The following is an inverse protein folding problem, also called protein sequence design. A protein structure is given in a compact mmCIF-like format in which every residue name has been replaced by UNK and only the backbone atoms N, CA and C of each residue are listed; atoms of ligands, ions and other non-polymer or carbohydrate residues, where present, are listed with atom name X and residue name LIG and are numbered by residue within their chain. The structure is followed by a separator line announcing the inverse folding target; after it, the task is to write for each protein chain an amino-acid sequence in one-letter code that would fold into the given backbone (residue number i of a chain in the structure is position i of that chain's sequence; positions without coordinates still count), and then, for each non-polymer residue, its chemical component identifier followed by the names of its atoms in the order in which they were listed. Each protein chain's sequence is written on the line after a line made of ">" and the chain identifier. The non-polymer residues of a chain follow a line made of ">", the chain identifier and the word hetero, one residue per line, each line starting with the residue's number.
data_IF_785556732572
#
_entry.id   IF_785556732572
#
_cell.length_a   1.000
_cell.length_b   1.000
_cell.length_c   1.000
_cell.angle_alpha   90.00
_cell.angle_beta   90.00
_cell.angle_gamma   90.00
#
_symmetry.space_group_name_H-M   'P 1'
#
loop_
_entity.id
_entity.type
_entity.pdbx_description
1 polymer ?
#
# COMPACT_ATOMS: atom_id res chain seq x y z
N UNK A 1 18.20 -7.67 -43.42
CA UNK A 1 17.62 -7.13 -42.35
C UNK A 1 16.47 -7.76 -41.58
N UNK A 2 16.38 -8.51 -41.25
CA UNK A 2 15.01 -8.92 -40.05
C UNK A 2 15.45 -8.26 -39.02
N UNK A 3 14.53 -7.39 -38.61
CA UNK A 3 14.07 -6.03 -37.65
C UNK A 3 13.43 -6.87 -36.30
N UNK A 4 13.97 -8.25 -35.64
CA UNK A 4 13.57 -9.48 -35.36
C UNK A 4 13.14 -8.91 -33.78
N UNK A 5 13.26 -7.88 -33.51
CA UNK A 5 12.79 -7.62 -31.90
C UNK A 5 11.86 -6.42 -32.31
N UNK A 6 11.04 -6.34 -31.82
CA UNK A 6 9.71 -5.23 -31.69
C UNK A 6 10.47 -4.43 -30.30
N UNK A 7 11.05 -3.60 -29.88
CA UNK A 7 11.16 -2.72 -28.39
C UNK A 7 9.93 -2.58 -28.16
N UNK A 8 8.68 -2.89 -28.29
CA UNK A 8 7.19 -1.92 -28.21
C UNK A 8 7.12 -2.71 -26.57
N UNK A 9 7.58 -3.60 -26.52
CA UNK A 9 7.00 -4.52 -24.64
C UNK A 9 8.34 -4.04 -23.86
N UNK A 10 9.19 -4.06 -23.84
CA UNK A 10 10.22 -2.93 -23.34
C UNK A 10 9.86 -1.22 -22.89
N UNK A 11 9.67 -0.79 -23.82
CA UNK A 11 9.22 0.51 -24.06
C UNK A 11 8.13 0.59 -23.15
N UNK A 12 6.98 -0.23 -23.50
CA UNK A 12 5.74 0.25 -22.76
C UNK A 12 6.17 -0.25 -21.15
N UNK A 13 6.93 -1.26 -20.73
CA UNK A 13 7.55 -1.39 -19.05
C UNK A 13 7.57 -0.16 -18.68
N UNK A 14 9.16 0.30 -19.46
CA UNK A 14 9.54 1.61 -19.23
C UNK A 14 8.33 2.68 -18.42
N UNK A 15 7.92 2.81 -19.71
CA UNK A 15 6.29 4.21 -19.71
C UNK A 15 5.53 3.65 -18.07
N UNK A 16 4.91 2.49 -18.20
CA UNK A 16 4.28 1.95 -17.16
C UNK A 16 5.05 2.66 -16.23
N UNK A 17 6.15 2.15 -15.42
CA UNK A 17 7.12 2.95 -14.29
C UNK A 17 7.21 4.17 -14.49
N UNK A 18 7.22 4.71 -15.71
CA UNK A 18 6.80 6.45 -15.67
C UNK A 18 5.73 6.65 -15.16
N UNK A 19 5.01 6.49 -15.61
CA UNK A 19 3.62 7.06 -15.27
C UNK A 19 2.95 6.57 -13.73
N UNK A 20 3.97 5.53 -13.53
CA UNK A 20 3.25 5.31 -11.74
C UNK A 20 3.89 6.22 -11.24
N UNK A 21 5.29 6.59 -11.26
CA UNK A 21 5.62 7.72 -10.35
C UNK A 21 5.00 9.17 -10.45
N UNK A 22 4.11 8.88 -11.31
CA UNK A 22 3.55 10.24 -11.53
C UNK A 22 2.20 10.64 -10.83
N UNK A 23 1.74 9.48 -9.97
CA UNK A 23 0.44 9.26 -9.29
C UNK A 23 0.16 9.97 -8.27
N UNK A 24 1.49 10.63 -7.81
CA UNK A 24 1.20 11.22 -6.66
C UNK A 24 1.42 12.80 -7.21
N UNK A 25 0.13 13.50 -7.77
CA UNK A 25 0.63 15.10 -8.55
C UNK A 25 1.08 15.96 -7.35
N UNK A 26 0.33 15.83 -6.24
CA UNK A 26 1.27 16.75 -5.08
C UNK A 26 1.60 15.73 -4.22
N UNK A 27 2.50 16.82 -3.45
CA UNK A 27 3.23 16.29 -2.15
C UNK A 27 3.48 17.18 -1.49
N UNK A 28 3.45 16.79 0.29
CA UNK A 28 3.97 17.80 1.44
C UNK A 28 4.80 17.19 2.70
N UNK A 29 6.00 17.23 2.29
CA UNK A 29 6.70 16.00 3.14
C UNK A 29 6.29 16.10 4.38
N UNK A 30 6.59 15.06 5.51
CA UNK A 30 6.55 15.31 6.53
C UNK A 30 8.12 15.57 7.48
N UNK A 31 7.63 16.34 8.55
CA UNK A 31 9.02 16.36 9.46
C UNK A 31 9.21 15.22 10.02
N UNK A 32 10.58 15.20 10.68
CA UNK A 32 11.76 14.12 10.80
C UNK A 32 10.55 13.47 12.24
N UNK A 33 10.62 12.08 12.30
CA UNK A 33 9.74 10.98 13.03
C UNK A 33 10.63 11.13 14.21
N UNK A 34 10.49 10.92 15.69
CA UNK A 34 10.55 10.55 16.83
C UNK A 34 10.56 9.16 17.12
N UNK A 35 11.53 8.69 17.36
CA UNK A 35 11.99 7.15 17.50
C UNK A 35 11.88 6.78 19.16
N UNK A 36 11.20 5.62 19.28
CA UNK A 36 11.43 5.19 21.12
C UNK A 36 11.25 3.73 20.54
N UNK A 37 12.52 2.85 21.21
CA UNK A 37 11.92 1.76 21.61
C UNK A 37 11.38 1.08 22.52
N UNK A 38 10.78 -0.15 21.67
CA UNK A 38 9.92 -0.35 22.92
C UNK A 38 10.56 -1.63 23.87
N UNK A 39 9.84 -2.18 25.07
CA UNK A 39 10.18 -3.06 25.72
C UNK A 39 10.21 -4.56 25.00
N UNK A 40 9.17 -4.27 24.07
CA UNK A 40 9.26 -6.00 23.23
C UNK A 40 7.09 -5.58 22.98
N UNK A 41 7.01 -6.95 22.30
CA UNK A 41 5.50 -7.22 21.63
C UNK A 41 4.20 -6.77 22.56
N UNK A 42 4.42 -6.81 23.39
CA UNK A 42 3.16 -6.55 24.75
C UNK A 42 3.19 -5.00 25.19
N UNK A 43 4.05 -4.68 24.84
CA UNK A 43 3.75 -2.67 24.88
C UNK A 43 2.96 -2.26 24.27
N UNK A 44 2.17 -1.65 25.41
CA UNK A 44 1.20 -0.46 24.66
C UNK A 44 1.55 0.60 24.05
N UNK A 45 0.89 1.04 22.89
CA UNK A 45 1.24 2.31 21.86
C UNK A 45 1.36 3.42 23.26
N UNK A 46 2.75 4.27 22.65
CA UNK A 46 2.66 5.68 23.46
C UNK A 46 2.28 6.75 23.32
N UNK A 47 0.47 6.34 22.75
CA UNK A 47 -0.20 7.57 21.47
C UNK A 47 -0.48 8.95 22.44
N UNK A 48 -0.36 9.10 23.50
CA UNK A 48 -0.33 10.58 24.30
C UNK A 48 1.38 11.04 24.70
N UNK A 49 2.05 9.67 24.73
CA UNK A 49 3.32 11.03 25.12
C UNK A 49 3.90 11.58 24.53
N UNK A 50 4.75 12.55 25.34
CA UNK A 50 5.70 13.41 25.00
C UNK A 50 6.90 12.81 24.09
N UNK A 51 7.05 13.02 22.83
CA UNK A 51 7.78 12.39 21.96
C UNK A 51 8.89 13.12 22.18
N UNK A 52 8.87 15.06 22.77
CA UNK A 52 9.93 15.58 22.62
C UNK A 52 11.52 15.27 23.01
N UNK A 53 11.70 14.48 24.10
CA UNK A 53 13.11 13.62 24.19
C UNK A 53 13.19 12.37 23.24
N UNK A 54 12.61 11.99 22.49
CA UNK A 54 12.88 11.06 21.57
C UNK A 54 13.84 11.32 20.35
N UNK A 55 14.74 10.43 20.10
CA UNK A 55 15.59 10.24 18.98
C UNK A 55 14.66 11.00 17.69
N UNK A 56 15.54 11.91 16.85
CA UNK A 56 15.02 12.28 15.38
C UNK A 56 15.23 10.90 14.65
N UNK A 57 15.04 11.56 13.55
CA UNK A 57 14.99 10.37 12.14
C UNK A 57 14.65 11.31 10.84
N UNK A 58 15.82 11.64 10.41
CA UNK A 58 15.42 12.58 9.37
C UNK A 58 15.68 11.59 7.98
N UNK A 59 14.65 11.95 6.52
CA UNK A 59 14.77 11.44 5.74
C UNK A 59 16.21 10.66 5.17
N UNK A 60 16.68 9.92 4.81
CA UNK A 60 17.58 9.04 4.72
C UNK A 60 18.46 8.83 5.52
N UNK A 61 18.47 9.04 6.80
CA UNK A 61 18.91 8.08 8.31
C UNK A 61 18.94 7.25 8.10
N UNK A 62 19.83 6.15 8.90
CA UNK A 62 19.61 5.17 9.30
C UNK A 62 18.59 4.50 10.37
N UNK A 63 17.98 3.37 10.82
CA UNK A 63 16.95 3.55 11.80
C UNK A 63 16.82 2.06 12.14
N UNK A 64 16.17 1.59 13.66
CA UNK A 64 15.67 0.65 13.51
C UNK A 64 17.03 -0.83 13.62
N UNK A 65 16.75 -1.57 14.63
CA UNK A 65 17.44 -2.54 14.13
C UNK A 65 16.70 -3.89 14.32
N UNK A 66 17.14 -4.96 14.42
CA UNK A 66 17.07 -6.22 14.25
C UNK A 66 16.12 -6.39 15.59
N UNK A 67 15.24 -7.29 14.90
CA UNK A 67 13.97 -7.51 16.53
C UNK A 67 14.38 -6.26 17.02
N UNK A 68 13.38 -5.42 16.93
CA UNK A 68 13.21 -4.22 17.89
C UNK A 68 11.13 -3.54 17.22
N UNK A 69 10.64 -3.37 18.49
CA UNK A 69 9.56 -3.16 18.52
C UNK A 69 9.50 -1.41 18.59
N UNK A 70 8.92 -0.77 18.36
CA UNK A 70 9.17 0.59 18.20
C UNK A 70 7.79 1.35 18.21
N UNK A 71 8.34 2.77 18.10
CA UNK A 71 7.31 3.84 18.42
C UNK A 71 8.02 4.93 16.73
N UNK A 72 7.15 5.03 16.45
CA UNK A 72 7.27 6.72 15.45
C UNK A 72 6.49 7.31 15.35
N UNK A 73 6.77 8.52 16.20
CA UNK A 73 6.06 9.53 16.03
C UNK A 73 5.88 10.83 15.57
N UNK A 74 5.25 11.18 14.54
CA UNK A 74 5.31 12.41 13.44
C UNK A 74 4.27 13.70 13.74
N UNK A 75 3.87 14.71 13.10
CA UNK A 75 2.52 15.16 12.60
C UNK A 75 2.60 15.53 11.20
N UNK A 76 1.48 15.30 10.55
CA UNK A 76 1.10 16.41 9.38
C UNK A 76 -0.07 17.54 8.94
N UNK A 77 -0.15 17.88 7.90
CA UNK A 77 -1.06 19.20 7.80
C UNK A 77 -1.68 18.63 6.08
N UNK A 78 -2.72 18.63 6.04
CA UNK A 78 -3.37 18.40 4.25
C UNK A 78 -3.78 19.63 3.84
N UNK A 79 -2.64 20.35 3.26
CA UNK A 79 -3.06 21.57 2.21
C UNK A 79 -4.03 22.33 2.48
N UNK A 80 -4.44 23.77 2.23
CA UNK A 80 -5.59 23.93 2.04
C UNK A 80 -5.98 24.19 0.41
N UNK A 81 -4.80 24.66 -0.18
CA UNK A 81 -4.78 24.84 -1.60
C UNK A 81 -4.81 23.11 -2.32
N UNK A 82 -4.80 22.17 -1.96
CA UNK A 82 -5.52 21.05 -2.69
C UNK A 82 -6.50 20.61 -2.82
N UNK A 83 -6.68 20.20 -4.08
CA UNK A 83 -8.48 19.93 -4.10
C UNK A 83 -8.77 19.01 -3.01
N UNK A 84 -10.05 19.47 -3.15
CA UNK A 84 -11.11 18.38 -1.79
C UNK A 84 -11.49 17.53 -2.01
N UNK A 85 -11.80 17.33 -3.52
CA UNK A 85 -12.47 15.77 -4.12
C UNK A 85 -11.35 14.75 -4.45
N UNK A 86 -10.06 15.25 -4.55
CA UNK A 86 -8.70 14.38 -5.15
C UNK A 86 -8.22 13.26 -3.81
N UNK A 87 -8.27 12.01 -3.82
CA UNK A 87 -7.77 11.09 -2.87
C UNK A 87 -6.63 11.63 -1.89
N UNK A 88 -6.37 12.04 -1.08
CA UNK A 88 -5.16 12.15 -0.25
C UNK A 88 -4.70 10.63 1.02
N UNK A 89 -3.19 10.73 0.95
CA UNK A 89 -2.82 9.48 1.49
C UNK A 89 -1.53 9.75 2.00
N UNK A 90 -0.79 9.30 3.33
CA UNK A 90 0.10 9.28 3.67
C UNK A 90 1.05 7.75 2.83
N UNK A 91 2.02 8.58 2.48
CA UNK A 91 3.43 7.83 1.95
C UNK A 91 4.46 7.87 2.74
N UNK A 92 4.44 6.49 3.56
CA UNK A 92 5.23 5.89 4.40
C UNK A 92 6.05 4.94 3.96
N UNK A 93 7.15 5.36 3.30
CA UNK A 93 8.38 4.33 3.12
C UNK A 93 9.32 4.24 4.02
N UNK A 94 9.29 3.34 5.23
CA UNK A 94 9.88 2.93 6.05
C UNK A 94 11.54 2.49 5.83
N UNK A 95 11.79 1.84 5.21
CA UNK A 95 12.49 0.95 4.74
C UNK A 95 12.66 -0.25 4.19
N UNK A 96 13.48 -0.91 3.87
CA UNK A 96 13.40 -2.66 3.98
C UNK A 96 14.07 -3.59 4.38
N UNK A 97 13.50 -3.99 5.06
CA UNK A 97 14.53 -5.55 6.18
C UNK A 97 15.01 -6.39 5.62
N UNK A 98 14.52 -6.64 3.80
CA UNK A 98 15.37 -7.50 3.12
C UNK A 98 14.65 -8.72 3.36
N UNK A 99 13.23 -9.28 4.90
CA UNK A 99 12.68 -10.15 4.94
C UNK A 99 11.20 -10.07 4.51
N UNK A 100 10.33 -11.17 5.08
CA UNK A 100 8.99 -10.91 4.69
C UNK A 100 8.34 -9.52 4.09
N UNK A 101 7.62 -8.82 5.60
CA UNK A 101 6.85 -7.88 4.88
C UNK A 101 7.69 -6.56 6.34
N UNK A 102 8.72 -6.52 6.16
CA UNK A 102 9.33 -5.61 7.41
C UNK A 102 9.55 -4.44 6.91
N UNK A 103 10.00 -3.65 7.91
CA UNK A 103 9.32 -2.73 9.40
C UNK A 103 7.89 -3.13 8.56
N UNK A 104 7.13 -3.33 9.50
CA UNK A 104 5.40 -3.35 9.60
C UNK A 104 5.30 -2.66 10.87
N UNK A 105 4.18 -1.81 10.59
CA UNK A 105 3.58 -0.93 11.88
C UNK A 105 1.99 -0.64 11.39
N UNK A 106 1.45 -0.02 12.61
CA UNK A 106 0.14 0.27 12.93
C UNK A 106 0.10 1.73 12.85
N UNK A 107 -0.94 2.22 11.64
CA UNK A 107 -1.03 3.69 11.78
C UNK A 107 -1.64 4.29 12.75
N UNK A 108 -1.67 5.28 13.74
CA UNK A 108 -2.74 5.71 14.26
C UNK A 108 -2.71 7.74 13.81
N UNK A 109 -4.10 8.17 13.53
CA UNK A 109 -4.13 9.58 13.37
C UNK A 109 -5.24 10.07 14.02
N UNK A 110 -4.19 11.13 15.29
CA UNK A 110 -5.07 11.64 16.29
C UNK A 110 -5.29 10.22 17.17
N UNK A 111 -4.68 9.12 17.81
CA UNK A 111 -5.03 8.41 18.53
C UNK A 111 -5.89 7.62 18.12
N UNK A 112 -6.64 7.31 17.05
CA UNK A 112 -7.41 6.20 16.48
C UNK A 112 -6.81 5.39 15.21
N UNK A 113 -7.30 4.28 15.29
CA UNK A 113 -6.01 3.04 14.74
C UNK A 113 -6.61 3.26 13.18
N UNK A 114 -5.92 3.57 12.30
CA UNK A 114 -6.10 3.34 10.46
C UNK A 114 -5.82 2.49 10.25
N UNK A 115 -4.77 2.15 9.66
CA UNK A 115 -4.21 1.14 9.06
C UNK A 115 -3.00 0.83 9.35
N UNK A 116 -2.48 -0.88 8.17
CA UNK A 116 -0.96 -0.93 8.69
C UNK A 116 -0.38 -0.35 7.62
N UNK A 117 0.99 0.06 7.75
CA UNK A 117 2.31 -0.16 6.57
C UNK A 117 2.89 -0.43 6.48
N UNK A 118 3.69 -1.35 5.65
CA UNK A 118 5.09 -1.98 5.46
C UNK A 118 5.88 -2.16 3.67
N UNK A 119 6.59 -2.16 3.85
CA UNK A 119 7.77 -2.60 2.98
C UNK A 119 6.77 -2.80 1.25
N UNK A 120 5.36 -3.32 1.28
CA UNK A 120 4.78 -3.55 0.15
C UNK A 120 3.74 -2.40 0.13
N UNK A 121 3.37 -2.26 1.27
CA UNK A 121 1.97 -1.22 1.38
C UNK A 121 2.67 0.06 2.33
N UNK A 122 3.27 0.75 1.61
CA UNK A 122 3.75 2.16 1.83
C UNK A 122 2.43 3.48 1.78
N UNK A 123 1.80 2.95 1.44
CA UNK A 123 0.54 4.39 1.58
C UNK A 123 -0.69 3.75 2.36
N UNK A 124 -1.14 4.72 2.66
CA UNK A 124 -2.27 4.76 3.84
C UNK A 124 -3.48 6.11 3.53
N UNK A 125 -4.44 5.48 2.78
CA UNK A 125 -5.46 6.54 2.46
C UNK A 125 -6.49 7.44 3.74
N UNK A 126 -6.22 8.31 3.91
CA UNK A 126 -6.70 9.70 4.71
C UNK A 126 -7.97 8.91 4.74
N UNK A 127 -8.29 9.09 6.01
CA UNK A 127 -10.29 8.91 6.28
C UNK A 127 -11.15 10.57 5.74
N UNK A 128 -12.40 10.52 5.35
CA UNK A 128 -12.37 11.77 4.96
C UNK A 128 -12.98 11.88 6.26
N UNK A 129 -13.02 13.51 5.79
CA UNK A 129 -13.21 14.71 7.32
C UNK A 129 -12.35 14.81 8.37
N UNK A 130 -10.96 14.90 7.78
CA UNK A 130 -9.89 15.16 8.42
C UNK A 130 -9.42 16.91 7.78
N UNK A 131 -9.80 17.49 9.20
CA UNK A 131 -9.26 18.99 8.43
C UNK A 131 -8.55 19.38 8.03
N UNK A 132 -8.37 19.93 7.18
CA UNK A 132 -7.11 20.66 6.09
C UNK A 132 -6.65 21.83 6.59
N UNK A 133 -5.37 22.23 6.64
CA UNK A 133 -5.10 23.22 7.14
C UNK A 133 -4.40 23.20 8.44
N UNK A 134 -4.71 22.00 9.10
CA UNK A 134 -4.97 21.40 11.07
C UNK A 134 -3.53 20.69 10.58
N UNK A 135 -2.94 20.56 12.03
CA UNK A 135 -2.06 19.52 12.12
C UNK A 135 -2.80 18.51 12.74
N UNK A 136 -2.53 17.39 11.98
CA UNK A 136 -2.29 16.42 12.74
C UNK A 136 -1.46 15.33 12.74
N UNK A 137 -1.34 14.33 14.29
CA UNK A 137 -0.62 13.51 15.23
C UNK A 137 -0.94 12.47 14.61
N UNK A 138 0.62 11.72 13.84
CA UNK A 138 1.26 10.65 13.28
C UNK A 138 1.69 9.79 14.43
N UNK A 139 1.06 8.45 14.95
CA UNK A 139 1.70 7.60 15.49
C UNK A 139 2.14 6.28 14.96
N UNK A 140 3.25 5.32 14.47
CA UNK A 140 3.26 4.43 13.98
C UNK A 140 3.98 3.50 15.06
N UNK A 141 3.00 2.52 15.26
CA UNK A 141 3.21 1.13 16.59
C UNK A 141 3.72 0.08 15.81
N UNK A 142 5.18 -0.16 15.60
CA UNK A 142 5.76 -1.38 14.95
C UNK A 142 6.51 -1.68 15.36
N UNK A 143 7.11 -2.87 14.30
CA UNK A 143 8.10 -4.32 14.58
C UNK A 143 9.40 -3.77 13.30
N UNK A 144 10.42 -4.08 13.62
CA UNK A 144 11.47 -3.91 12.35
C UNK A 144 11.86 -5.20 11.87
N UNK A 145 11.77 -6.45 12.03
CA UNK A 145 11.32 -7.51 11.74
C UNK A 145 12.78 -8.52 12.17
N UNK A 146 12.70 -9.64 11.36
CA UNK A 146 13.97 -10.39 11.99
C UNK A 146 15.22 -9.29 11.35
N UNK A 147 15.28 -8.83 9.70
CA UNK A 147 16.53 -8.47 8.86
C UNK A 147 17.10 -9.51 8.12
N UNK A 148 17.10 -9.88 7.21
CA UNK A 148 17.60 -10.93 6.67
C UNK A 148 19.16 -11.27 7.37
N UNK A 149 19.29 -12.57 7.73
CA UNK A 149 19.90 -13.47 8.44
C UNK A 149 21.37 -13.44 7.58
N UNK A 150 20.87 -13.46 6.30
CA UNK A 150 22.23 -13.69 5.18
C UNK A 150 23.16 -12.37 5.01
N UNK A 151 22.74 -11.25 5.35
CA UNK A 151 23.76 -9.93 5.61
C UNK A 151 24.48 -10.20 6.79
N UNK A 152 25.39 -10.49 6.76
CA UNK A 152 26.09 -10.29 8.09
C UNK A 152 26.46 -9.58 8.90
N UNK A 153 26.13 -8.55 9.61
CA UNK A 153 26.43 -8.10 10.43
C UNK A 153 25.59 -7.14 11.55
N UNK A 154 25.11 -7.19 12.70
CA UNK A 154 24.88 -6.47 13.56
C UNK A 154 24.76 -4.77 13.56
N UNK A 155 24.85 -4.52 12.85
CA UNK A 155 25.09 -3.35 11.99
C UNK A 155 23.84 -2.82 11.27
N UNK A 156 22.82 -3.83 10.47
CA UNK A 156 22.17 -3.46 9.36
C UNK A 156 20.92 -2.96 10.08
N UNK A 157 20.52 -1.91 9.56
CA UNK A 157 19.83 -0.98 10.06
C UNK A 157 18.45 -0.69 8.59
N UNK A 158 17.41 0.15 8.81
CA UNK A 158 16.24 0.62 7.91
C UNK A 158 17.24 2.14 7.66
N UNK A 159 16.48 2.22 6.66
CA UNK A 159 16.93 3.49 5.47
C UNK A 159 15.67 4.30 5.76
N UNK A 160 15.34 5.45 6.38
CA UNK A 160 13.87 6.29 6.49
C UNK A 160 13.77 6.82 4.98
N UNK A 161 13.32 6.49 3.76
CA UNK A 161 12.90 7.18 2.94
C UNK A 161 11.90 8.22 3.42
N UNK A 162 11.95 9.73 2.24
CA UNK A 162 11.09 10.48 2.58
C UNK A 162 9.82 10.28 3.09
N UNK A 163 9.08 10.22 3.75
CA UNK A 163 7.82 10.38 3.84
C UNK A 163 6.56 11.65 3.64
N UNK A 164 5.83 11.19 3.42
CA UNK A 164 5.01 12.74 2.73
C UNK A 164 3.41 12.30 2.71
N UNK A 165 2.74 13.87 3.34
CA UNK A 165 0.91 13.82 2.97
C UNK A 165 1.27 13.42 0.91
N UNK A 166 0.63 13.17 0.29
CA UNK A 166 0.41 12.67 -0.95
C UNK A 166 -1.11 12.62 -1.28
N UNK A 167 -1.66 14.04 -2.27
CA UNK A 167 -2.63 14.14 -3.43
C UNK A 167 -2.71 13.04 -4.17
N UNK A 168 -3.40 12.27 -4.35
CA UNK A 168 -3.85 11.29 -5.56
C UNK A 168 -4.10 11.62 -6.77
N UNK A 169 -3.40 11.45 -8.12
CA UNK A 169 -4.47 11.63 -9.78
C UNK A 169 -5.16 10.28 -9.69
N UNK A 170 -6.53 10.45 -9.49
CA UNK A 170 -6.86 8.88 -9.77
C UNK A 170 -6.72 8.37 -10.82
N UNK A 171 -7.51 9.30 -11.90
CA UNK A 171 -7.14 8.55 -13.54
C UNK A 171 -6.03 8.43 -13.50
N UNK A 172 -4.60 8.84 -13.08
CA UNK A 172 -3.34 8.04 -13.51
C UNK A 172 -3.04 6.78 -12.66
N UNK A 173 -3.87 6.80 -11.18
CA UNK A 173 -3.52 5.66 -10.58
C UNK A 173 -4.13 4.81 -11.80
N UNK A 174 -5.66 4.60 -12.18
CA UNK A 174 -6.68 3.81 -12.99
C UNK A 174 -5.63 3.99 -14.36
N UNK A 175 -5.35 4.62 -15.23
CA UNK A 175 -4.47 4.43 -16.00
C UNK A 175 -3.45 3.08 -15.72
N UNK A 176 -2.50 3.68 -15.19
CA UNK A 176 -1.35 2.88 -14.66
C UNK A 176 -1.91 1.37 -14.16
N UNK A 177 -2.10 1.13 -13.28
CA UNK A 177 -3.00 0.14 -12.41
C UNK A 177 -3.71 -0.74 -13.51
N UNK A 178 -4.69 0.01 -14.86
CA UNK A 178 -4.97 -0.71 -15.89
C UNK A 178 -3.62 -1.58 -16.96
N UNK A 179 -2.96 -0.17 -17.10
CA UNK A 179 -1.50 -0.62 -17.96
C UNK A 179 -0.97 -1.84 -17.51
N UNK A 180 -0.15 -2.13 -16.23
CA UNK A 180 0.52 -2.84 -15.68
C UNK A 180 -0.37 -4.06 -15.89
N UNK A 181 -1.74 -4.75 -15.48
CA UNK A 181 -2.77 -5.75 -15.50
C UNK A 181 -2.01 -5.82 -17.08
N UNK A 182 -2.65 -4.98 -18.38
CA UNK A 182 -3.17 -5.44 -19.89
C UNK A 182 -1.67 -6.11 -20.05
N UNK A 183 -0.54 -5.09 -19.68
CA UNK A 183 1.29 -5.33 -19.62
C UNK A 183 1.74 -6.87 -19.57
N UNK A 184 0.84 -7.44 -18.13
CA UNK A 184 1.43 -8.93 -17.26
C UNK A 184 0.60 -9.63 -18.34
N UNK A 185 -0.69 -9.52 -18.96
CA UNK A 185 -1.06 -10.41 -19.49
C UNK A 185 -0.30 -10.70 -20.69
N UNK A 186 -0.14 -9.65 -21.51
CA UNK A 186 0.57 -9.78 -22.74
C UNK A 186 1.70 -10.51 -22.36
N UNK A 187 2.50 -10.05 -21.15
CA UNK A 187 3.91 -11.07 -21.19
C UNK A 187 3.65 -12.77 -20.95
N UNK A 188 2.47 -12.73 -20.26
CA UNK A 188 2.28 -13.87 -20.00
C UNK A 188 1.23 -15.08 -20.66
N UNK A 189 0.88 -14.58 -22.09
CA UNK A 189 0.47 -14.79 -23.51
C UNK A 189 2.01 -15.64 -24.48
N UNK A 190 0.97 -16.47 -25.11
CA UNK A 190 2.23 -17.45 -26.33
C UNK A 190 2.16 -15.83 -27.18
N UNK A 191 3.51 -16.03 -28.14
CA UNK A 191 3.95 -15.14 -28.71
C UNK A 191 2.92 -15.40 -30.59
N UNK A 192 2.47 -16.40 -30.82
CA UNK A 192 1.51 -16.37 -31.63
C UNK A 192 0.04 -16.17 -31.52
N UNK A 193 -0.24 -16.26 -29.85
CA UNK A 193 -1.35 -15.45 -29.73
C UNK A 193 -1.85 -14.49 -30.05
N UNK A 194 -2.85 -13.90 -31.17
CA UNK A 194 -3.32 -12.45 -31.56
C UNK A 194 -4.13 -11.58 -30.39
N UNK A 195 -4.14 -11.78 -29.28
CA UNK A 195 -4.88 -11.21 -28.31
C UNK A 195 -3.31 -10.86 -27.53
N UNK A 196 -1.97 -11.28 -27.88
CA UNK A 196 -0.84 -10.68 -27.30
C UNK A 196 -0.64 -9.50 -27.54
N UNK A 197 -0.85 -9.33 -29.34
CA UNK A 197 -0.49 -8.36 -30.45
C UNK A 197 -1.62 -6.96 -30.03
N UNK A 198 -2.42 -7.39 -30.06
CA UNK A 198 -3.50 -6.64 -29.84
C UNK A 198 -3.40 -5.78 -28.47
N UNK A 199 -3.01 -6.44 -27.51
CA UNK A 199 -2.93 -6.04 -26.30
C UNK A 199 -1.59 -4.49 -26.41
N UNK A 200 -0.55 -5.33 -26.46
CA UNK A 200 0.45 -4.52 -27.00
C UNK A 200 -0.15 -3.16 -28.27
N UNK A 201 -1.10 -3.25 -29.24
CA UNK A 201 -1.13 -2.30 -29.70
C UNK A 201 -1.87 -1.46 -29.07
N UNK A 202 -2.93 -1.81 -28.56
CA UNK A 202 -3.81 -0.61 -27.44
C UNK A 202 -2.70 0.04 -26.27
N UNK A 203 -2.29 -0.31 -25.49
CA UNK A 203 -1.05 -0.38 -24.55
C UNK A 203 -0.14 0.90 -25.37
N UNK A 204 0.67 0.61 -26.75
CA UNK A 204 1.32 1.67 -27.48
C UNK A 204 0.24 3.11 -28.20
N UNK A 205 -0.68 2.67 -28.23
CA UNK A 205 -1.88 3.52 -28.43
C UNK A 205 -2.20 4.68 -27.55
N UNK A 206 -2.72 3.98 -26.19
CA UNK A 206 -3.06 5.16 -25.41
C UNK A 206 -1.41 5.85 -25.13
N UNK A 207 -0.47 5.11 -25.38
CA UNK A 207 0.80 5.46 -24.61
C UNK A 207 1.07 6.94 -25.68
N UNK A 208 0.62 7.21 -26.94
CA UNK A 208 0.63 8.02 -28.05
C UNK A 208 0.04 9.09 -27.64
N UNK A 209 -0.36 9.04 -26.68
CA UNK A 209 -1.75 10.18 -26.00
C UNK A 209 -1.05 11.07 -25.13
N UNK A 210 -0.52 10.33 -24.05
CA UNK A 210 0.37 10.91 -23.01
C UNK A 210 1.32 12.00 -23.53
N UNK A 211 1.15 13.21 -22.93
CA UNK A 211 2.64 13.72 -23.00
C UNK A 211 3.95 13.39 -22.09
N UNK A 212 4.66 12.65 -21.99
CA UNK A 212 5.99 12.21 -21.48
C UNK A 212 7.19 13.17 -21.60
N UNK A 213 6.97 14.65 -22.00
CA UNK A 213 8.23 15.52 -22.06
C UNK A 213 8.11 15.97 -20.70
N UNK A 214 9.09 16.23 -21.02
CA UNK A 214 9.37 17.12 -19.38
C UNK A 214 9.66 18.72 -19.75
N UNK A 215 9.75 19.33 -18.72
CA UNK A 215 8.80 18.61 -16.98
C UNK A 215 7.56 18.57 -17.14
N UNK A 216 6.88 17.49 -16.76
CA UNK A 216 5.92 16.91 -16.24
C UNK A 216 5.29 17.64 -15.53
N UNK A 217 3.71 17.83 -16.30
CA UNK A 217 2.88 18.77 -15.80
C UNK A 217 1.46 19.10 -16.43
N UNK A 218 0.62 19.93 -16.56
CA UNK A 218 -1.27 19.57 -16.91
C UNK A 218 -1.15 19.11 -18.08
N UNK A 219 -0.31 19.23 -19.39
CA UNK A 219 -0.19 18.64 -20.36
C UNK A 219 -0.22 16.89 -20.39
N UNK A 220 0.19 16.59 -19.16
CA UNK A 220 0.37 15.13 -19.16
C UNK A 220 -0.87 14.50 -18.34
N UNK A 221 -1.11 15.64 -17.14
CA UNK A 221 -2.68 14.95 -17.00
C UNK A 221 -4.10 15.02 -17.57
N UNK A 222 -3.68 16.18 -18.34
CA UNK A 222 -4.92 16.16 -19.16
C UNK A 222 -4.86 14.80 -20.46
N UNK A 223 -3.80 14.26 -20.60
CA UNK A 223 -3.63 13.30 -21.72
C UNK A 223 -4.35 11.89 -21.19
N UNK A 224 -4.39 11.48 -19.78
CA UNK A 224 -4.21 10.45 -19.32
C UNK A 224 -5.79 9.87 -19.41
N UNK A 225 -6.87 10.92 -19.02
CA UNK A 225 -8.02 10.67 -19.63
C UNK A 225 -8.35 9.62 -20.87
N UNK A 226 -8.36 10.06 -21.61
CA UNK A 226 -8.13 9.97 -23.29
C UNK A 226 -7.21 8.45 -23.64
N UNK A 227 -6.14 8.64 -22.50
CA UNK A 227 -5.61 7.40 -22.58
C UNK A 227 -5.94 6.49 -22.48
N UNK A 228 -6.40 6.07 -20.72
CA UNK A 228 -7.47 5.49 -20.14
C UNK A 228 -8.80 4.82 -21.26
N UNK A 229 -9.22 5.96 -21.73
CA UNK A 229 -10.67 5.36 -22.56
C UNK A 229 -10.13 4.70 -23.95
N UNK A 230 -9.15 4.57 -24.59
CA UNK A 230 -8.47 4.21 -25.83
C UNK A 230 -8.17 2.30 -25.26
N UNK A 231 -7.00 3.10 -24.48
CA UNK A 231 -6.86 1.71 -23.40
C UNK A 231 -7.47 0.50 -23.42
N UNK A 232 -8.77 0.82 -22.32
CA UNK A 232 -10.00 0.39 -21.84
C UNK A 232 -10.49 -0.63 -23.82
N UNK A 233 -10.96 0.66 -24.64
CA UNK A 233 -11.65 -0.13 -25.77
C UNK A 233 -10.49 -0.61 -26.51
N UNK A 234 -9.29 -0.23 -26.58
CA UNK A 234 -8.83 -1.87 -27.31
C UNK A 234 -8.45 -2.77 -26.46
N UNK A 235 -8.87 -2.98 -25.01
CA UNK A 235 -8.48 -4.16 -24.22
C UNK A 235 -9.91 -5.16 -24.47
N UNK A 236 -10.91 -4.34 -24.70
CA UNK A 236 -12.02 -5.06 -25.41
C UNK A 236 -12.38 -5.49 -26.82
N UNK A 237 -11.49 -5.10 -27.27
CA UNK A 237 -11.08 -5.35 -28.90
C UNK A 237 -9.87 -6.52 -28.83
N UNK A 238 -9.17 -6.80 -27.77
CA UNK A 238 -8.28 -7.46 -27.46
C UNK A 238 -8.77 -9.33 -27.76
N UNK A 239 -9.72 -9.99 -27.28
CA UNK A 239 -10.24 -11.53 -27.54
C UNK A 239 -11.39 -11.05 -26.68
N UNK A 240 -12.31 -12.02 -27.24
CA UNK A 240 -13.30 -12.74 -25.80
C UNK A 240 -13.24 -12.67 -24.18
N UNK A 241 -13.34 -12.87 -23.35
CA UNK A 241 -13.54 -13.24 -22.13
C UNK A 241 -13.32 -14.79 -22.16
N UNK A 242 -12.90 -15.82 -21.37
CA UNK A 242 -12.52 -17.13 -21.41
C UNK A 242 -14.30 -17.03 -21.16
N UNK A 243 -14.46 -18.64 -21.50
CA UNK A 243 -15.84 -18.58 -20.72
C UNK A 243 -15.55 -19.82 -19.33
N UNK A 244 -15.40 -18.85 -18.92
CA UNK A 244 -14.97 -19.50 -17.27
C UNK A 244 -15.10 -18.97 -16.07
N UNK A 245 -16.08 -18.95 -15.03
CA UNK A 245 -16.49 -18.31 -13.98
C UNK A 245 -15.32 -18.54 -12.93
N UNK A 246 -14.34 -17.10 -12.62
CA UNK A 246 -13.40 -16.77 -11.88
C UNK A 246 -13.89 -16.57 -10.65
N UNK A 247 -13.66 -16.99 -9.33
CA UNK A 247 -14.25 -16.47 -7.77
C UNK A 247 -12.98 -16.52 -7.38
N UNK A 248 -13.18 -14.67 -6.49
CA UNK A 248 -11.42 -14.19 -5.85
C UNK A 248 -12.40 -14.32 -4.07
N UNK A 249 -11.59 -14.17 -3.72
CA UNK A 249 -11.66 -13.69 -2.13
C UNK A 249 -10.17 -13.00 -2.00
N UNK A 250 -10.78 -11.99 -0.34
CA UNK A 250 -9.13 -11.89 0.24
C UNK A 250 -9.28 -12.95 1.29
N UNK A 251 -7.98 -13.28 0.88
CA UNK A 251 -7.13 -13.62 2.40
C UNK A 251 -6.26 -13.75 3.16
N UNK A 252 -5.99 -13.86 4.44
CA UNK A 252 -4.41 -13.36 5.13
C UNK A 252 -4.27 -14.29 5.93
N UNK A 253 -3.41 -15.57 5.93
CA UNK A 253 -2.95 -16.21 6.13
C UNK A 253 -1.64 -15.67 7.56
N UNK A 254 -2.13 -16.13 8.92
CA UNK A 254 -0.78 -15.64 10.19
C UNK A 254 -0.79 -16.66 10.38
N UNK A 255 0.84 -16.91 10.59
CA UNK A 255 1.04 -18.53 12.01
C UNK A 255 0.94 -17.34 13.16
N UNK A 256 0.48 -18.39 14.03
CA UNK A 256 -0.05 -17.68 15.08
C UNK A 256 1.23 -18.04 15.78
N UNK A 257 2.16 -19.17 15.46
CA UNK A 257 3.54 -18.95 16.36
C UNK A 257 4.85 -19.48 15.15
N UNK A 258 5.18 -18.37 14.86
CA UNK A 258 6.45 -19.11 13.45
C UNK A 258 7.62 -18.31 13.66
N UNK A 259 7.68 -17.33 13.25
CA UNK A 259 9.07 -16.56 13.15
C UNK A 259 9.61 -15.51 14.01
N UNK A 260 8.18 -15.39 14.62
CA UNK A 260 7.74 -14.21 15.45
C UNK A 260 7.10 -14.97 16.73
N UNK A 261 7.17 -13.77 17.91
CA UNK A 261 6.54 -14.38 19.07
C UNK A 261 5.17 -13.89 18.94
N UNK A 262 4.16 -15.12 20.35
CA UNK A 262 3.01 -15.14 20.14
C UNK A 262 2.54 -12.85 20.27
N UNK A 263 3.11 -12.56 21.09
CA UNK A 263 2.94 -11.18 21.12
C UNK A 263 3.01 -10.23 20.15
N UNK A 264 4.02 -10.41 18.46
CA UNK A 264 3.79 -10.67 17.59
C UNK A 264 2.97 -10.78 17.16
N UNK A 265 2.41 -11.82 16.93
CA UNK A 265 1.39 -12.21 16.03
C UNK A 265 -0.26 -11.73 16.71
N UNK A 266 -0.55 -10.86 17.75
CA UNK A 266 -1.61 -10.50 18.44
C UNK A 266 -1.60 -9.08 17.63
N UNK A 267 -0.42 -8.17 17.70
CA UNK A 267 -0.60 -6.82 16.90
C UNK A 267 -0.33 -7.89 15.41
N UNK A 268 0.44 -8.42 14.67
CA UNK A 268 -0.18 -8.56 12.94
C UNK A 268 -1.48 -9.00 12.94
N UNK A 269 -2.86 -9.78 13.47
CA UNK A 269 -3.79 -9.99 13.60
C UNK A 269 -4.74 -8.56 13.55
N UNK A 270 -4.22 -7.41 14.62
CA UNK A 270 -4.76 -6.25 14.96
C UNK A 270 -4.61 -5.70 13.50
N UNK A 271 -3.66 -5.39 13.03
CA UNK A 271 -3.08 -4.66 11.81
C UNK A 271 -3.53 -4.96 10.54
N UNK A 272 -3.35 -6.17 9.90
CA UNK A 272 -3.94 -6.65 9.21
C UNK A 272 -5.74 -6.86 8.71
N UNK A 273 -6.21 -6.84 9.91
CA UNK A 273 -7.78 -6.78 10.09
C UNK A 273 -8.32 -5.24 10.12
N UNK A 274 -7.50 -4.17 10.55
CA UNK A 274 -7.43 -3.04 10.37
C UNK A 274 -7.33 -2.77 8.77
N UNK A 275 -6.63 -2.95 7.87
CA UNK A 275 -6.06 -2.87 6.88
C UNK A 275 -7.44 -3.43 5.89
N UNK A 276 -7.96 -4.57 6.18
CA UNK A 276 -9.16 -5.46 5.36
C UNK A 276 -10.32 -4.68 5.74
N UNK A 277 -10.46 -4.01 6.66
CA UNK A 277 -11.66 -2.94 6.71
C UNK A 277 -11.66 -1.96 5.90
N UNK A 278 -10.39 -1.29 5.74
CA UNK A 278 -9.81 -0.12 5.44
C UNK A 278 -10.48 -0.65 3.53
N UNK A 279 -9.95 -1.32 3.24
CA UNK A 279 -9.89 -1.95 2.27
C UNK A 279 -11.26 -2.44 2.08
N UNK A 280 -12.30 -2.42 2.69
CA UNK A 280 -13.63 -3.08 2.26
C UNK A 280 -15.14 -2.09 2.21
N UNK A 281 -13.91 -0.65 2.61
CA UNK A 281 -14.70 0.98 2.72
C UNK A 281 -14.06 1.07 1.64
N UNK A 282 -13.22 0.74 0.72
CA UNK A 282 -12.92 0.99 -0.63
C UNK A 282 -13.30 1.14 -1.84
N UNK A 283 -13.62 -0.83 -1.45
CA UNK A 283 -14.02 -1.53 -2.60
C UNK A 283 -15.15 -2.33 -1.90
N UNK A 284 -16.24 -1.89 -2.40
CA UNK A 284 -17.14 -2.37 -2.22
C UNK A 284 -17.71 -3.90 -1.64
N UNK A 285 -17.39 -4.64 -3.13
CA UNK A 285 -17.81 -6.09 -3.74
C UNK A 285 -16.84 -6.88 -3.03
N UNK A 286 -15.33 -5.91 -2.52
CA UNK A 286 -14.00 -7.10 -1.52
C UNK A 286 -14.88 -7.57 -0.67
N UNK A 287 -14.32 -9.41 -0.77
CA UNK A 287 -15.03 -10.12 0.48
C UNK A 287 -13.48 -10.62 1.08
N UNK A 288 -13.65 -10.78 2.19
CA UNK A 288 -12.39 -11.27 3.10
C UNK A 288 -12.71 -12.78 3.69
N UNK A 289 -12.03 -14.06 3.59
CA UNK A 289 -12.08 -15.38 4.44
C UNK A 289 -10.84 -15.40 5.23
N UNK A 290 -11.36 -15.56 6.68
CA UNK A 290 -10.10 -16.38 7.79
C UNK A 290 -10.84 -17.06 8.56
N UNK A 291 -9.72 -17.79 8.28
CA UNK A 291 -9.57 -19.33 8.97
C UNK A 291 -9.26 -19.44 10.74
N UNK A 292 -8.59 -18.96 11.01
CA UNK A 292 -8.30 -19.29 12.53
C UNK A 292 -8.99 -18.49 13.78
N UNK A 293 -9.76 -19.35 14.39
CA UNK A 293 -10.76 -18.79 15.54
C UNK A 293 -9.76 -17.86 17.08
N UNK A 294 -8.92 -18.53 17.15
CA UNK A 294 -7.19 -18.09 17.49
C UNK A 294 -7.09 -16.72 17.57
N UNK A 295 -7.10 -15.86 16.33
CA UNK A 295 -6.71 -14.66 15.94
C UNK A 295 -7.77 -13.57 16.14
N UNK A 296 -9.75 -14.13 16.17
CA UNK A 296 -10.55 -13.90 16.78
C UNK A 296 -10.48 -13.22 18.09
N UNK A 297 -10.07 -14.48 18.64
CA UNK A 297 -9.68 -14.44 20.25
C UNK A 297 -8.64 -13.64 20.95
N UNK A 298 -7.71 -12.70 19.77
CA UNK A 298 -6.94 -12.00 20.53
C UNK A 298 -7.59 -10.63 19.75
N UNK A 299 -8.11 -10.59 19.11
CA UNK A 299 -8.57 -8.97 18.21
C UNK A 299 -9.82 -8.72 19.36
N UNK A 300 -10.33 -10.00 19.86
CA UNK A 300 -11.28 -9.76 20.88
C UNK A 300 -11.34 -9.11 22.06
N UNK A 301 -9.85 -9.37 22.62
CA UNK A 301 -9.46 -9.01 23.74
C UNK A 301 -8.54 -7.61 23.62
N UNK A 302 -8.11 -7.54 22.66
CA UNK A 302 -6.90 -6.44 22.45
C UNK A 302 -7.23 -5.16 21.54
N UNK A 303 -8.45 -5.49 20.95
CA UNK A 303 -9.09 -4.47 19.75
C UNK A 303 -10.28 -4.71 19.78
N UNK A 304 -11.20 -4.10 21.16
CA UNK A 304 -12.91 -4.76 20.92
C UNK A 304 -13.80 -3.75 20.21
N UNK A 305 -13.11 -2.83 19.98
CA UNK A 305 -14.00 -2.03 19.14
C UNK A 305 -13.46 -2.30 17.32
N UNK A 306 -12.25 -3.07 16.98
CA UNK A 306 -12.14 -3.94 15.98
C UNK A 306 -13.02 -5.10 15.95
N UNK A 307 -12.91 -5.64 16.97
CA UNK A 307 -13.72 -7.18 16.73
C UNK A 307 -15.23 -6.64 16.90
N UNK A 308 -16.11 -5.95 17.08
CA UNK A 308 -17.26 -5.16 16.68
C UNK A 308 -17.39 -4.76 15.65
N UNK A 309 -16.55 -4.06 14.94
CA UNK A 309 -16.43 -3.99 12.87
C UNK A 309 -16.63 -4.68 12.67
N UNK A 310 -15.58 -5.95 13.20
CA UNK A 310 -15.31 -7.19 11.81
C UNK A 310 -16.89 -8.03 12.42
N UNK A 311 -17.48 -7.95 13.48
CA UNK A 311 -18.47 -8.67 13.55
C UNK A 311 -19.96 -7.78 12.78
N UNK A 312 -19.48 -6.70 12.39
CA UNK A 312 -20.63 -5.63 11.70
C UNK A 312 -20.32 -6.56 10.11
N UNK A 313 -19.46 -6.71 9.28
CA UNK A 313 -19.03 -7.05 8.12
C UNK A 313 -19.42 -8.55 7.98
N UNK A 314 -18.96 -9.15 9.19
CA UNK A 314 -19.79 -11.23 9.27
C UNK A 314 -21.25 -11.09 8.71
N UNK A 315 -21.72 -10.28 9.81
CA UNK A 315 -23.54 -9.77 9.70
C UNK A 315 -23.52 -9.22 8.10
N UNK A 316 -22.94 -8.51 7.43
CA UNK A 316 -23.09 -7.74 6.23
C UNK A 316 -22.83 -8.97 5.34
N UNK A 317 -22.01 -10.38 5.80
CA UNK A 317 -21.49 -11.44 4.55
C UNK A 317 -20.73 -11.28 4.07
N UNK A 318 -20.00 -9.93 4.22
CA UNK A 318 -18.54 -9.57 3.39
C UNK A 318 -16.98 -9.99 4.05
N UNK A 319 -17.30 -10.33 5.37
CA UNK A 319 -16.41 -11.00 6.28
C UNK A 319 -16.69 -12.61 6.58
N UNK A 320 -15.87 -13.66 6.23
CA UNK A 320 -16.35 -14.95 6.16
C UNK A 320 -15.61 -15.62 6.91
N UNK A 321 -16.22 -16.00 7.98
CA UNK A 321 -15.17 -16.70 8.75
C UNK A 321 -15.48 -18.36 8.60
N UNK A 322 -13.97 -19.16 8.31
CA UNK A 322 -13.78 -20.53 7.58
C UNK A 322 -13.07 -21.35 8.62
N UNK A 323 -13.09 -22.41 8.24
CA UNK A 323 -12.31 -23.22 8.69
C UNK A 323 -12.70 -24.11 10.01
N UNK A 324 -12.86 -22.96 10.89
CA UNK A 324 -13.48 -23.74 12.22
C UNK A 324 -12.37 -24.39 13.57
N UNK A 325 -11.17 -24.17 12.76
CA UNK A 325 -10.02 -24.75 13.80
C UNK A 325 -8.84 -24.14 13.90
#
# INVERSE_FOLDING_TARGET
>A
MYHKMRWTEEKIGQRIELVNSLVYRRQSPLPAFRYKELAGPEAAPLLDADSSDWQEIHPYDYWGKRFTDFMLCSEFSIPEDWDADAPVALFLPLGEAGDFSHPEALAYIDGEACAACDRHHQEILLPPGLDRGCTHRLALHGFTGLMDAQEKGPTLRLVMRPCAVVQIDQPTRDFAATARVAHGIAQSLDDDSPAKGALLNALDDAFKLIDLREPFGDPFYAGVPQAYATLKAGIAKAGAPADVAVTATGHAHIDVAWLWTLGHTRRKAGRTFHTVLRLMEQFPDYHFTQSQPQLYAYVQQDYPALFDAIRARVQEGRWEPIGGM
#
